data_IF_925759755910
#
_entry.id   IF_925759755910
#
_cell.length_a   1.000
_cell.length_b   1.000
_cell.length_c   1.000
_cell.angle_alpha   90.00
_cell.angle_beta   90.00
_cell.angle_gamma   90.00
#
_symmetry.space_group_name_H-M   'P 1'
#
loop_
_entity.id
_entity.type
_entity.pdbx_description
1 polymer ?
#
# COMPACT_ATOMS: atom_id res chain seq x y z
N UNK A 1 -24.32 -36.80 -54.76
CA UNK A 1 -23.74 -35.40 -54.73
C UNK A 1 -24.46 -34.74 -53.65
N UNK A 2 -25.10 -35.43 -52.59
CA UNK A 2 -26.07 -34.73 -51.75
C UNK A 2 -24.69 -34.22 -50.33
N UNK A 3 -24.42 -35.85 -49.70
CA UNK A 3 -23.65 -35.37 -48.54
C UNK A 3 -22.40 -34.48 -48.63
N UNK A 4 -21.81 -34.33 -49.46
CA UNK A 4 -20.40 -33.00 -49.77
C UNK A 4 -20.74 -31.88 -49.87
N UNK A 5 -21.74 -31.71 -50.38
CA UNK A 5 -22.39 -29.84 -50.28
C UNK A 5 -22.64 -29.47 -48.65
N UNK A 6 -23.33 -30.63 -48.04
CA UNK A 6 -24.03 -30.53 -47.11
C UNK A 6 -22.80 -30.21 -45.76
N UNK A 7 -21.55 -30.89 -45.40
CA UNK A 7 -21.00 -31.51 -45.10
C UNK A 7 -19.87 -30.05 -45.65
N UNK A 8 -19.27 -29.37 -46.77
CA UNK A 8 -19.16 -28.19 -46.80
C UNK A 8 -19.16 -27.01 -46.18
N UNK A 9 -21.17 -26.86 -46.23
CA UNK A 9 -21.38 -25.90 -45.57
C UNK A 9 -21.37 -25.68 -44.28
N UNK A 10 -21.37 -26.95 -43.48
CA UNK A 10 -21.32 -27.02 -42.24
C UNK A 10 -19.77 -26.82 -41.68
N UNK A 11 -18.57 -27.04 -42.96
CA UNK A 11 -17.50 -26.21 -42.16
C UNK A 11 -16.98 -25.37 -42.66
N UNK A 12 -17.67 -24.16 -43.47
CA UNK A 12 -17.83 -22.89 -44.05
C UNK A 12 -18.30 -22.39 -42.89
N UNK A 13 -19.62 -22.77 -42.46
CA UNK A 13 -20.45 -22.08 -41.26
C UNK A 13 -19.57 -22.15 -40.01
N UNK A 14 -19.31 -22.92 -39.80
CA UNK A 14 -18.23 -23.21 -38.67
C UNK A 14 -16.40 -22.50 -38.80
N UNK A 15 -16.02 -22.29 -39.59
CA UNK A 15 -15.06 -21.56 -39.59
C UNK A 15 -15.51 -20.01 -39.49
N UNK A 16 -16.32 -19.79 -40.30
CA UNK A 16 -16.49 -17.90 -40.34
C UNK A 16 -17.74 -17.60 -38.93
N UNK A 17 -17.76 -18.33 -38.14
CA UNK A 17 -18.97 -18.36 -36.99
C UNK A 17 -17.60 -18.26 -36.14
N UNK A 18 -16.25 -18.90 -36.55
CA UNK A 18 -14.96 -18.93 -35.53
C UNK A 18 -14.45 -17.79 -35.55
N UNK A 19 -13.87 -17.22 -36.95
CA UNK A 19 -13.72 -15.84 -36.95
C UNK A 19 -13.77 -14.57 -36.42
N UNK A 20 -15.44 -14.36 -36.51
CA UNK A 20 -16.37 -13.79 -35.85
C UNK A 20 -15.68 -13.56 -34.38
N UNK A 21 -16.20 -14.99 -33.65
CA UNK A 21 -15.69 -14.74 -32.26
C UNK A 21 -14.48 -14.64 -32.03
N UNK A 22 -13.10 -14.94 -32.41
CA UNK A 22 -11.80 -14.52 -32.51
C UNK A 22 -11.86 -12.90 -32.63
N UNK A 23 -12.23 -12.55 -33.78
CA UNK A 23 -12.49 -10.70 -33.62
C UNK A 23 -13.61 -10.21 -32.25
N UNK A 24 -14.12 -10.99 -31.87
CA UNK A 24 -15.00 -10.51 -30.87
C UNK A 24 -13.36 -10.41 -29.71
N UNK A 25 -12.90 -11.16 -29.78
CA UNK A 25 -11.88 -11.50 -28.31
C UNK A 25 -10.30 -10.64 -28.81
N UNK A 26 -10.42 -10.52 -29.57
CA UNK A 26 -9.34 -9.34 -30.49
C UNK A 26 -10.02 -7.96 -29.51
N UNK A 27 -10.72 -7.75 -30.33
CA UNK A 27 -11.54 -6.24 -29.82
C UNK A 27 -11.83 -6.20 -27.88
N UNK A 28 -12.28 -7.32 -27.37
CA UNK A 28 -12.13 -7.38 -26.30
C UNK A 28 -10.87 -6.98 -25.49
N UNK A 29 -10.03 -7.43 -25.73
CA UNK A 29 -8.28 -7.20 -25.40
C UNK A 29 -8.21 -5.87 -25.92
N UNK A 30 -8.23 -5.21 -26.79
CA UNK A 30 -7.77 -3.97 -27.39
C UNK A 30 -8.77 -2.56 -26.71
N UNK A 31 -10.15 -2.83 -26.20
CA UNK A 31 -11.15 -2.15 -24.90
C UNK A 31 -10.33 -2.51 -23.64
N UNK A 32 -10.02 -3.42 -23.71
CA UNK A 32 -9.24 -3.41 -22.38
C UNK A 32 -7.82 -2.91 -21.89
N UNK A 33 -7.45 -3.12 -23.05
CA UNK A 33 -6.12 -2.33 -22.65
C UNK A 33 -5.91 -0.91 -22.75
N UNK A 34 -6.95 -0.28 -23.66
CA UNK A 34 -7.60 1.43 -23.78
C UNK A 34 -8.08 2.01 -21.93
N UNK A 35 -8.85 0.49 -21.46
CA UNK A 35 -9.23 1.17 -19.95
C UNK A 35 -8.11 1.45 -19.05
N UNK A 36 -7.27 0.43 -19.12
CA UNK A 36 -6.06 0.41 -18.82
C UNK A 36 -5.05 1.23 -18.80
N UNK A 37 -5.15 1.80 -19.50
CA UNK A 37 -4.20 2.81 -20.36
C UNK A 37 -4.68 4.07 -19.57
N UNK A 38 -6.10 4.11 -19.37
CA UNK A 38 -6.68 5.37 -19.06
C UNK A 38 -6.63 5.23 -17.44
N UNK A 39 -7.04 4.36 -16.64
CA UNK A 39 -6.80 3.94 -15.26
C UNK A 39 -5.93 3.98 -15.34
N UNK A 40 -4.22 3.76 -15.30
CA UNK A 40 -3.35 3.52 -15.14
C UNK A 40 -3.01 5.61 -15.08
N UNK A 41 -3.00 6.02 -16.03
CA UNK A 41 -2.99 7.31 -16.05
C UNK A 41 -4.01 8.08 -14.86
N UNK A 42 -5.15 8.02 -14.61
CA UNK A 42 -5.64 8.40 -13.22
C UNK A 42 -5.36 8.47 -11.83
N UNK A 43 -4.89 7.05 -11.86
CA UNK A 43 -3.79 6.51 -10.27
C UNK A 43 -2.68 7.15 -10.72
N UNK A 44 -1.56 7.53 -11.60
CA UNK A 44 -0.49 8.16 -11.77
C UNK A 44 -0.81 9.79 -11.29
N UNK A 45 -1.51 10.45 -12.24
CA UNK A 45 -2.08 11.72 -11.79
C UNK A 45 -2.19 12.03 -10.62
N UNK A 46 -3.31 10.79 -9.69
CA UNK A 46 -3.67 11.05 -8.57
C UNK A 46 -2.47 11.41 -7.26
N UNK A 47 -1.28 9.96 -7.85
CA UNK A 47 -0.43 9.84 -6.69
C UNK A 47 1.05 11.48 -7.05
N UNK A 48 0.83 12.18 -7.94
CA UNK A 48 1.97 12.82 -8.51
C UNK A 48 1.45 14.34 -7.95
N UNK A 49 0.26 14.63 -8.25
CA UNK A 49 -1.16 15.80 -8.03
C UNK A 49 -2.32 15.56 -7.20
N UNK A 50 -2.90 15.04 -6.65
CA UNK A 50 -4.05 14.42 -5.86
C UNK A 50 -4.75 15.77 -5.36
N UNK A 51 -4.05 17.30 -5.53
CA UNK A 51 -4.74 18.41 -5.35
C UNK A 51 -5.49 19.34 -6.65
N UNK A 52 -5.34 18.19 -7.98
CA UNK A 52 -6.11 18.28 -9.50
C UNK A 52 -7.73 18.43 -9.24
N UNK A 53 -8.16 19.81 -9.37
CA UNK A 53 -9.55 19.32 -9.39
C UNK A 53 -10.78 18.50 -10.61
N UNK A 54 -10.02 18.14 -11.82
CA UNK A 54 -10.58 17.65 -12.38
C UNK A 54 -10.43 16.05 -12.86
N UNK A 55 -9.46 16.13 -11.30
CA UNK A 55 -8.98 14.09 -11.40
C UNK A 55 -10.93 13.24 -10.93
N UNK A 56 -11.66 13.74 -10.38
CA UNK A 56 -12.96 12.89 -9.37
C UNK A 56 -13.87 13.16 -10.28
N UNK A 57 -13.91 13.99 -11.42
CA UNK A 57 -15.19 14.16 -12.90
C UNK A 57 -14.83 12.86 -13.99
N UNK A 58 -13.15 13.02 -13.89
CA UNK A 58 -13.13 11.88 -15.10
C UNK A 58 -12.62 10.77 -14.64
N UNK A 59 -12.23 10.44 -13.04
CA UNK A 59 -12.79 9.27 -12.61
C UNK A 59 -13.75 8.30 -12.58
N UNK A 60 -14.55 9.57 -12.39
CA UNK A 60 -16.25 9.53 -12.02
C UNK A 60 -16.87 8.64 -13.37
N UNK A 61 -16.12 9.35 -14.47
CA UNK A 61 -16.46 9.06 -16.12
C UNK A 61 -16.27 7.89 -16.60
N UNK A 62 -14.41 8.09 -16.20
CA UNK A 62 -13.89 6.36 -16.39
C UNK A 62 -14.77 5.26 -15.85
N UNK A 63 -15.16 5.13 -14.83
CA UNK A 63 -15.56 4.37 -13.82
C UNK A 63 -16.90 3.80 -14.57
N UNK A 64 -18.09 5.12 -14.89
CA UNK A 64 -18.98 4.72 -15.35
C UNK A 64 -18.95 3.89 -16.93
N UNK A 65 -18.02 4.12 -17.68
CA UNK A 65 -17.60 3.70 -18.75
C UNK A 65 -17.42 2.24 -18.76
N UNK A 66 -15.98 2.11 -17.44
CA UNK A 66 -15.75 0.85 -17.85
C UNK A 66 -16.61 -0.40 -16.83
N UNK A 67 -17.47 -0.02 -16.10
CA UNK A 67 -18.91 -1.03 -15.45
C UNK A 67 -19.38 -1.59 -16.44
N UNK A 68 -20.06 0.05 -17.57
CA UNK A 68 -21.37 -0.09 -18.31
C UNK A 68 -20.68 -1.13 -19.67
N UNK A 69 -19.49 -1.56 -20.00
CA UNK A 69 -18.55 -1.89 -21.05
C UNK A 69 -18.49 -3.41 -20.41
N UNK A 70 -18.10 -3.64 -18.92
CA UNK A 70 -18.03 -5.26 -18.74
C UNK A 70 -19.21 -5.87 -18.44
N UNK A 71 -19.65 -5.04 -17.49
CA UNK A 71 -21.12 -5.91 -17.44
C UNK A 71 -22.03 -6.22 -18.90
N UNK A 72 -21.52 -5.38 -20.40
CA UNK A 72 -22.59 -6.03 -20.70
C UNK A 72 -21.58 -6.78 -21.99
N UNK A 73 -20.86 -6.68 -21.65
CA UNK A 73 -19.42 -8.03 -22.00
C UNK A 73 -19.58 -9.03 -21.88
N UNK A 74 -19.71 -9.04 -20.10
CA UNK A 74 -19.72 -10.27 -19.64
C UNK A 74 -20.70 -11.05 -19.30
N UNK A 75 -22.09 -10.42 -19.77
CA UNK A 75 -23.26 -10.56 -20.39
C UNK A 75 -23.33 -11.50 -21.82
N UNK A 76 -22.63 -11.09 -22.62
CA UNK A 76 -22.44 -11.70 -24.02
C UNK A 76 -21.62 -12.53 -23.72
N UNK A 77 -20.41 -12.82 -23.16
CA UNK A 77 -19.50 -14.08 -22.67
C UNK A 77 -20.67 -15.11 -21.86
N UNK A 78 -20.78 -15.12 -21.03
CA UNK A 78 -21.69 -15.64 -20.02
C UNK A 78 -22.79 -16.66 -21.15
N UNK A 79 -23.43 -16.11 -22.11
CA UNK A 79 -24.53 -16.38 -23.11
C UNK A 79 -23.41 -17.50 -24.26
N UNK A 80 -22.42 -17.36 -24.77
CA UNK A 80 -21.17 -17.79 -25.38
C UNK A 80 -21.02 -19.42 -24.70
N UNK A 81 -20.18 -18.41 -23.23
CA UNK A 81 -20.07 -19.80 -22.41
C UNK A 81 -21.47 -21.27 -22.16
N UNK A 82 -22.37 -20.50 -21.88
CA UNK A 82 -23.54 -21.66 -21.37
C UNK A 82 -23.63 -22.38 -22.70
N UNK A 83 -23.66 -21.87 -23.90
CA UNK A 83 -23.97 -22.43 -25.33
C UNK A 83 -22.70 -23.35 -25.60
N UNK A 84 -21.58 -23.83 -24.70
CA UNK A 84 -19.93 -24.34 -24.82
C UNK A 84 -19.16 -24.12 -26.20
N UNK A 85 -19.63 -22.35 -26.67
CA UNK A 85 -19.38 -22.15 -28.25
C UNK A 85 -17.81 -21.81 -27.89
N UNK A 86 -17.17 -21.35 -26.33
CA UNK A 86 -15.85 -20.74 -26.09
C UNK A 86 -14.44 -22.16 -26.06
N UNK A 87 -13.43 -21.55 -26.57
CA UNK A 87 -12.61 -22.49 -26.72
C UNK A 87 -11.93 -22.47 -25.37
N UNK A 88 -10.87 -23.01 -24.99
CA UNK A 88 -9.92 -23.02 -23.67
C UNK A 88 -9.32 -21.54 -23.40
N UNK A 89 -8.97 -21.25 -24.22
CA UNK A 89 -8.56 -19.36 -24.00
C UNK A 89 -9.57 -18.95 -23.54
N UNK A 90 -10.31 -18.84 -24.87
CA UNK A 90 -11.48 -17.67 -24.46
C UNK A 90 -12.35 -18.29 -23.48
N UNK A 91 -12.55 -19.39 -23.13
CA UNK A 91 -13.16 -19.38 -21.27
C UNK A 91 -12.22 -18.77 -20.45
N UNK A 92 -10.58 -19.04 -20.19
CA UNK A 92 -10.05 -18.27 -19.29
C UNK A 92 -10.27 -16.73 -19.43
N UNK A 93 -10.08 -15.97 -20.56
CA UNK A 93 -9.87 -14.53 -20.83
C UNK A 93 -11.49 -14.30 -20.30
N UNK A 94 -12.87 -14.83 -20.80
CA UNK A 94 -14.19 -14.79 -19.77
C UNK A 94 -14.03 -15.02 -18.41
N UNK A 95 -13.45 -15.96 -17.69
CA UNK A 95 -13.09 -15.50 -16.45
C UNK A 95 -12.45 -14.46 -15.99
N UNK A 96 -11.74 -14.23 -16.21
CA UNK A 96 -10.36 -13.36 -15.50
C UNK A 96 -11.05 -12.16 -15.92
N UNK A 97 -11.68 -11.57 -17.41
CA UNK A 97 -12.54 -10.69 -17.32
C UNK A 97 -14.06 -10.21 -16.69
N UNK A 98 -14.46 -11.45 -15.69
CA UNK A 98 -15.54 -11.79 -15.24
C UNK A 98 -15.75 -11.67 -13.86
N UNK A 99 -14.77 -12.39 -13.43
CA UNK A 99 -14.45 -12.60 -12.19
C UNK A 99 -14.00 -11.51 -11.21
N UNK A 100 -14.55 -11.29 -9.50
CA UNK A 100 -14.61 -10.20 -8.75
C UNK A 100 -15.80 -9.62 -8.86
N UNK A 101 -15.98 -8.35 -7.80
CA UNK A 101 -17.00 -7.97 -7.33
C UNK A 101 -17.75 -7.17 -8.23
N UNK A 102 -18.62 -7.25 -8.23
CA UNK A 102 -20.25 -6.77 -9.01
C UNK A 102 -19.79 -5.39 -8.61
N UNK A 103 -19.88 -4.26 -8.56
CA UNK A 103 -20.25 -2.89 -8.52
C UNK A 103 -21.71 -2.00 -8.70
N UNK A 104 -22.39 -1.39 -8.78
CA UNK A 104 -23.03 -0.23 -9.20
C UNK A 104 -22.15 0.81 -9.58
N UNK A 105 -22.81 2.06 -10.10
CA UNK A 105 -22.22 3.11 -10.55
C UNK A 105 -22.18 3.96 -8.85
N UNK A 106 -23.13 4.16 -8.68
CA UNK A 106 -23.22 4.57 -7.30
C UNK A 106 -22.45 3.99 -6.19
N UNK A 107 -22.49 2.30 -5.96
CA UNK A 107 -21.64 1.86 -4.99
C UNK A 107 -20.01 2.22 -5.40
N UNK A 108 -19.58 2.40 -6.33
CA UNK A 108 -18.14 2.55 -7.13
C UNK A 108 -17.94 3.87 -6.74
N UNK A 109 -18.81 5.12 -7.10
CA UNK A 109 -18.86 6.07 -6.74
C UNK A 109 -18.11 6.40 -4.97
N UNK A 110 -19.38 6.19 -4.09
CA UNK A 110 -19.01 5.57 -2.67
C UNK A 110 -17.69 5.30 -2.38
N UNK A 111 -17.62 3.74 -2.84
CA UNK A 111 -15.96 3.32 -2.42
C UNK A 111 -14.95 4.57 -2.88
N UNK A 112 -14.88 5.15 -3.72
CA UNK A 112 -14.09 5.82 -4.64
C UNK A 112 -13.86 7.02 -3.38
N UNK A 113 -14.84 7.48 -2.99
CA UNK A 113 -14.71 8.49 -1.84
C UNK A 113 -14.26 7.82 -0.50
N UNK A 114 -14.98 6.90 -0.25
CA UNK A 114 -14.14 6.41 0.86
C UNK A 114 -12.52 6.15 1.42
N UNK A 115 -12.47 5.09 -0.45
CA UNK A 115 -10.95 5.25 -0.04
C UNK A 115 -10.24 6.74 0.19
N UNK A 116 -10.97 7.48 -0.73
CA UNK A 116 -9.85 9.09 -0.98
C UNK A 116 -10.23 9.39 0.91
N UNK A 117 -10.99 9.04 1.60
CA UNK A 117 -11.22 9.69 2.84
C UNK A 117 -10.07 8.76 3.80
N UNK A 118 -10.46 7.63 3.28
CA UNK A 118 -9.64 6.82 4.50
C UNK A 118 -7.79 7.10 4.16
N UNK A 119 -7.55 6.98 2.59
CA UNK A 119 -6.24 7.60 2.83
C UNK A 119 -5.95 8.91 3.17
N UNK A 120 -6.86 10.20 3.38
CA UNK A 120 -6.21 11.12 3.93
C UNK A 120 -6.19 11.35 4.98
N UNK A 121 -7.42 10.10 5.82
CA UNK A 121 -7.18 10.27 7.32
C UNK A 121 -5.17 9.93 7.41
N UNK A 122 -5.17 8.83 6.88
CA UNK A 122 -3.89 8.35 7.06
C UNK A 122 -2.87 8.73 6.51
N UNK A 123 -2.43 10.25 4.80
CA UNK A 123 -1.56 10.47 4.57
C UNK A 123 -1.39 11.66 5.52
N UNK A 124 -2.43 12.62 6.10
CA UNK A 124 -2.50 14.00 6.53
C UNK A 124 -2.27 14.11 7.77
N UNK A 125 -1.91 12.94 8.47
CA UNK A 125 -1.63 12.71 9.52
C UNK A 125 -0.60 13.90 10.49
N UNK A 126 -1.29 14.46 10.96
CA UNK A 126 0.01 15.34 11.72
C UNK A 126 -0.33 15.80 13.16
N UNK A 127 0.65 15.83 13.89
CA UNK A 127 0.75 15.93 15.28
C UNK A 127 1.46 16.76 15.80
N UNK A 128 0.81 18.46 16.55
CA UNK A 128 1.89 19.54 16.47
C UNK A 128 1.95 19.81 18.48
N UNK A 129 3.21 19.39 18.57
CA UNK A 129 3.39 19.67 20.02
C UNK A 129 3.74 20.94 20.41
N UNK A 130 3.71 21.75 21.27
CA UNK A 130 4.13 22.94 22.30
C UNK A 130 6.10 22.98 22.17
N UNK A 131 6.31 24.12 21.78
CA UNK A 131 8.71 23.70 22.30
C UNK A 131 8.32 25.36 22.56
N UNK A 132 9.77 25.38 23.29
CA UNK A 132 10.34 26.60 23.83
C UNK A 132 10.85 27.49 22.72
N UNK A 133 11.30 26.49 22.29
CA UNK A 133 12.38 27.09 20.73
C UNK A 133 11.97 26.35 19.36
N UNK A 134 12.05 26.90 18.25
CA UNK A 134 11.86 26.69 16.81
C UNK A 134 12.83 25.12 16.59
N UNK A 135 11.98 24.26 16.54
CA UNK A 135 12.61 22.94 15.88
C UNK A 135 12.76 22.37 14.66
N UNK A 136 13.79 21.83 14.21
CA UNK A 136 13.34 21.20 12.82
C UNK A 136 13.60 20.01 12.96
N UNK A 137 12.37 18.99 12.05
CA UNK A 137 12.34 17.93 12.15
C UNK A 137 13.28 16.92 11.58
N UNK A 138 14.43 17.04 10.91
CA UNK A 138 15.45 16.56 11.01
C UNK A 138 16.73 16.20 11.95
N UNK A 139 16.80 17.24 13.02
CA UNK A 139 16.99 16.52 14.26
C UNK A 139 16.47 15.88 15.00
N UNK A 140 16.42 14.61 15.19
CA UNK A 140 15.90 13.52 15.76
C UNK A 140 15.96 13.65 17.50
N UNK A 141 16.90 13.96 17.69
CA UNK A 141 17.38 14.19 19.14
C UNK A 141 16.73 15.95 19.72
N UNK A 142 16.57 16.17 19.23
CA UNK A 142 15.76 17.74 19.42
C UNK A 142 14.48 17.15 19.84
N UNK A 143 13.96 16.53 18.34
CA UNK A 143 12.30 15.80 18.66
C UNK A 143 11.87 15.05 19.78
N UNK A 144 13.00 14.08 19.63
CA UNK A 144 13.03 13.98 21.37
C UNK A 144 12.99 14.17 22.53
N UNK A 145 13.44 15.34 23.02
CA UNK A 145 13.66 16.11 23.92
C UNK A 145 12.55 17.11 23.91
N UNK A 146 11.97 17.27 23.07
CA UNK A 146 10.83 18.07 23.16
C UNK A 146 9.55 17.32 23.26
N UNK A 147 9.33 16.04 23.05
CA UNK A 147 8.45 15.00 23.23
C UNK A 147 8.90 14.52 24.73
N UNK A 148 9.61 14.43 25.53
CA UNK A 148 10.10 14.27 26.80
C UNK A 148 10.01 15.63 27.66
N UNK A 149 9.63 17.05 26.91
CA UNK A 149 9.72 18.30 27.66
C UNK A 149 8.07 18.28 27.77
N UNK A 150 7.26 17.65 26.37
CA UNK A 150 5.79 18.01 26.42
C UNK A 150 5.48 16.54 27.58
N UNK A 151 5.42 16.00 27.68
CA UNK A 151 5.19 14.63 28.56
C UNK A 151 4.84 14.92 29.98
N UNK A 152 6.41 15.57 30.59
CA UNK A 152 6.82 16.26 31.51
C UNK A 152 5.44 17.54 32.19
N UNK A 153 5.73 18.34 31.26
CA UNK A 153 4.07 19.21 31.14
C UNK A 153 3.10 18.87 31.26
N UNK A 154 2.43 17.88 30.68
CA UNK A 154 1.25 17.33 30.64
C UNK A 154 0.78 16.33 32.30
N UNK A 155 1.92 15.94 32.53
CA UNK A 155 1.96 15.12 33.74
C UNK A 155 2.16 16.10 34.70
N UNK A 156 2.85 17.14 34.98
CA UNK A 156 2.70 18.36 36.06
C UNK A 156 1.29 19.08 36.08
N UNK A 157 0.99 19.43 34.51
CA UNK A 157 -0.44 20.21 34.67
C UNK A 157 -1.78 19.87 35.18
N UNK A 158 -1.69 18.23 34.79
CA UNK A 158 -2.66 17.44 34.31
C UNK A 158 -2.65 16.17 35.54
N UNK A 159 -1.89 16.11 36.14
CA UNK A 159 -2.04 15.00 37.31
C UNK A 159 -3.18 14.32 37.95
N UNK A 160 -3.00 12.78 37.84
CA UNK A 160 -4.15 12.03 38.29
C UNK A 160 -5.84 12.10 38.13
N UNK A 161 -5.96 12.50 37.19
CA UNK A 161 -7.77 11.82 36.53
C UNK A 161 -7.86 10.40 36.15
N UNK A 162 -6.69 10.13 34.83
CA UNK A 162 -7.01 9.15 34.29
C UNK A 162 -5.66 8.24 34.57
N UNK A 163 -5.34 7.33 34.75
CA UNK A 163 -4.67 6.06 35.12
C UNK A 163 -3.77 5.95 34.07
N UNK A 164 -3.36 6.49 32.55
CA UNK A 164 -2.43 6.13 31.88
C UNK A 164 -1.83 7.96 31.38
N UNK A 165 -0.99 8.34 31.85
CA UNK A 165 -0.36 9.41 31.87
C UNK A 165 0.13 9.85 30.08
N UNK A 166 0.63 8.76 29.69
CA UNK A 166 0.92 8.27 28.26
C UNK A 166 -0.62 8.43 27.42
N UNK A 167 -1.27 7.75 27.49
CA UNK A 167 -2.46 7.93 26.77
C UNK A 167 -3.51 9.01 26.52
N UNK A 168 -3.42 9.74 28.25
CA UNK A 168 -3.88 11.03 28.18
C UNK A 168 -3.42 12.12 27.53
N UNK A 169 -1.78 12.52 27.39
CA UNK A 169 -0.98 13.28 26.99
C UNK A 169 -1.23 12.96 25.04
N UNK A 170 -1.30 11.69 24.69
CA UNK A 170 -1.94 11.18 22.94
C UNK A 170 -3.33 11.86 22.61
N UNK A 171 -4.18 11.77 23.86
CA UNK A 171 -5.42 11.92 23.36
C UNK A 171 -5.14 13.72 23.66
N UNK A 172 -4.83 14.69 24.62
CA UNK A 172 -4.30 15.89 24.43
C UNK A 172 -3.98 16.50 23.31
N UNK A 173 -2.77 15.93 22.68
CA UNK A 173 -1.93 16.48 21.51
C UNK A 173 -3.31 16.26 20.55
N UNK A 174 -3.87 15.23 20.01
CA UNK A 174 -4.69 14.89 19.09
C UNK A 174 -6.13 16.32 19.29
N UNK A 175 -6.44 16.60 20.63
CA UNK A 175 -7.75 17.57 20.53
C UNK A 175 -7.31 18.95 20.83
N UNK A 176 -5.87 18.98 20.74
CA UNK A 176 -5.28 20.60 21.18
C UNK A 176 -5.47 21.83 19.89
N UNK A 177 -6.27 22.85 19.78
CA UNK A 177 -6.58 23.61 19.07
C UNK A 177 -5.08 24.39 18.73
N UNK A 178 -4.41 24.89 17.94
CA UNK A 178 -3.08 25.36 17.61
C UNK A 178 -3.74 27.38 17.78
N UNK A 179 -2.41 27.39 19.06
CA UNK A 179 -2.40 28.66 19.36
C UNK A 179 -0.88 29.38 19.71
N UNK A 180 0.09 28.23 19.82
CA UNK A 180 1.29 28.37 20.61
C UNK A 180 2.14 29.30 19.04
N UNK A 181 3.05 30.05 19.51
CA UNK A 181 3.85 30.68 18.29
C UNK A 181 5.27 29.41 17.91
N UNK A 182 5.66 28.78 18.58
CA UNK A 182 6.65 27.72 18.19
C UNK A 182 5.92 26.33 18.74
N UNK A 183 5.86 25.58 17.49
CA UNK A 183 5.58 23.83 17.63
C UNK A 183 6.70 22.81 16.84
N UNK A 184 6.70 21.98 17.19
CA UNK A 184 7.22 21.00 16.54
C UNK A 184 6.14 19.72 15.68
N UNK A 185 6.09 19.71 14.81
CA UNK A 185 5.05 19.19 14.26
C UNK A 185 5.27 17.81 13.27
N UNK A 186 4.68 16.70 13.48
CA UNK A 186 5.48 15.24 12.83
C UNK A 186 4.57 14.95 11.97
N UNK A 187 4.49 14.92 11.05
CA UNK A 187 3.83 14.81 9.53
C UNK A 187 3.60 13.47 8.93
N UNK A 188 2.55 12.79 8.85
CA UNK A 188 2.56 11.50 8.29
C UNK A 188 3.44 10.67 8.94
N UNK A 189 3.54 9.20 8.15
CA UNK A 189 3.65 7.82 8.32
C UNK A 189 5.35 8.07 8.48
N UNK A 190 6.02 9.16 7.85
CA UNK A 190 7.36 9.12 7.15
C UNK A 190 7.75 9.53 8.99
N UNK A 191 7.78 10.74 9.39
CA UNK A 191 8.07 11.47 10.70
C UNK A 191 8.07 10.12 11.73
N UNK A 192 6.98 9.62 11.86
CA UNK A 192 6.99 8.79 12.83
C UNK A 192 7.78 7.46 13.03
N UNK A 193 7.87 6.83 11.74
CA UNK A 193 8.51 5.85 11.62
C UNK A 193 10.18 6.03 11.42
N UNK A 194 10.52 7.45 11.84
CA UNK A 194 11.84 7.74 11.44
C UNK A 194 11.88 7.49 13.04
N UNK A 195 11.09 8.55 13.84
CA UNK A 195 11.04 8.39 15.23
C UNK A 195 11.34 7.06 15.96
N UNK A 196 10.37 6.17 15.44
CA UNK A 196 10.17 4.88 15.80
C UNK A 196 11.69 4.26 15.77
N UNK A 197 12.19 4.46 14.99
CA UNK A 197 13.37 3.70 14.40
C UNK A 197 14.57 4.52 14.91
N UNK A 198 14.67 5.63 15.63
CA UNK A 198 15.75 6.23 16.13
C UNK A 198 15.81 6.16 17.80
N UNK A 199 14.62 6.39 18.20
CA UNK A 199 14.41 6.41 19.33
C UNK A 199 14.07 5.58 20.25
N UNK A 200 15.18 5.11 21.64
CA UNK A 200 15.50 3.96 22.44
C UNK A 200 14.84 4.73 23.69
N UNK A 201 13.88 5.60 24.08
CA UNK A 201 13.11 5.72 24.92
C UNK A 201 11.72 5.57 24.83
N UNK A 202 11.42 4.85 25.95
CA UNK A 202 10.33 4.19 26.15
C UNK A 202 9.09 4.78 25.85
N UNK A 203 9.27 5.78 27.38
CA UNK A 203 8.27 6.64 27.20
C UNK A 203 7.60 7.60 25.88
N UNK A 204 8.97 8.02 25.29
CA UNK A 204 8.72 8.72 23.78
C UNK A 204 7.84 7.41 22.86
N UNK A 205 8.41 6.48 22.81
CA UNK A 205 8.05 5.28 21.91
C UNK A 205 6.44 4.79 22.21
N UNK A 206 6.43 4.47 23.07
CA UNK A 206 4.72 4.73 24.06
C UNK A 206 3.81 5.80 23.52
N UNK A 207 4.61 6.97 23.50
CA UNK A 207 3.25 7.87 23.31
C UNK A 207 3.27 8.27 21.35
N UNK A 208 4.51 8.17 20.78
CA UNK A 208 4.73 8.19 19.60
C UNK A 208 3.31 6.84 19.39
N UNK A 209 3.64 5.63 19.84
CA UNK A 209 2.54 4.76 19.02
C UNK A 209 1.21 4.88 19.43
N UNK A 210 0.43 5.65 20.59
CA UNK A 210 -0.18 6.35 21.25
C UNK A 210 -1.06 6.99 20.25
N UNK A 211 -0.14 8.17 20.72
CA UNK A 211 -0.54 9.35 19.32
C UNK A 211 -1.16 9.32 18.06
N UNK A 212 -0.12 8.46 16.74
CA UNK A 212 -0.64 7.92 15.61
C UNK A 212 -1.85 7.28 15.68
N UNK A 213 -2.51 6.14 16.82
CA UNK A 213 -3.49 5.75 17.08
C UNK A 213 -4.68 6.10 17.71
N UNK A 214 -4.65 7.00 18.43
CA UNK A 214 -5.74 8.08 18.61
C UNK A 214 -6.12 8.99 17.35
N UNK A 215 -4.71 9.27 16.72
CA UNK A 215 -5.67 10.24 15.70
C UNK A 215 -5.53 9.79 13.98
N UNK A 216 -5.37 8.67 13.98
CA UNK A 216 -5.44 7.63 12.77
C UNK A 216 -6.92 6.87 12.79
N UNK A 217 -7.26 5.77 14.16
CA UNK A 217 -7.57 4.90 14.05
C UNK A 217 -9.24 5.36 14.47
N UNK A 218 -9.15 6.36 15.38
CA UNK A 218 -10.85 7.09 15.42
C UNK A 218 -11.84 6.85 13.88
N UNK A 219 -11.17 8.42 13.49
CA UNK A 219 -11.57 8.78 12.09
C UNK A 219 -12.08 7.58 11.18
N UNK A 220 -11.00 6.32 10.87
CA UNK A 220 -10.90 5.54 10.17
C UNK A 220 -12.07 4.70 10.04
N UNK A 221 -12.78 4.40 11.51
CA UNK A 221 -13.61 3.38 11.76
C UNK A 221 -14.88 3.03 11.30
N UNK A 222 -16.11 4.56 11.38
CA UNK A 222 -17.14 4.46 10.04
C UNK A 222 -16.75 4.06 8.50
N UNK A 223 -15.79 4.80 8.30
CA UNK A 223 -15.62 4.99 6.59
C UNK A 223 -15.06 3.26 6.23
N UNK A 224 -14.48 2.81 7.09
CA UNK A 224 -13.73 1.78 6.94
C UNK A 224 -14.86 0.39 6.94
N UNK A 225 -15.91 0.68 8.16
CA UNK A 225 -16.63 -0.33 8.23
C UNK A 225 -17.73 -0.09 6.93
N UNK A 226 -18.11 1.42 6.65
CA UNK A 226 -19.04 1.23 5.56
C UNK A 226 -18.49 0.73 3.80
N UNK A 227 -17.17 1.15 3.79
CA UNK A 227 -16.26 0.07 2.89
C UNK A 227 -16.34 -1.34 2.59
N UNK A 228 -16.55 -1.72 3.84
CA UNK A 228 -16.22 -3.36 3.98
C UNK A 228 -17.59 -3.76 3.57
N UNK A 229 -18.60 -3.17 4.33
CA UNK A 229 -19.88 -3.35 3.73
C UNK A 229 -21.08 -3.98 2.33
N UNK A 230 -20.11 -2.57 1.71
CA UNK A 230 -20.39 -2.17 0.48
C UNK A 230 -19.57 -3.43 -0.62
N UNK A 231 -18.23 -3.66 -0.23
CA UNK A 231 -17.42 -4.59 -1.31
C UNK A 231 -18.21 -6.07 -1.16
N UNK A 232 -18.97 -6.14 0.21
CA UNK A 232 -19.44 -7.64 0.31
C UNK A 232 -20.29 -7.82 -0.30
N UNK A 233 -21.44 -6.92 -0.47
CA UNK A 233 -22.49 -7.13 -1.40
C UNK A 233 -22.35 -7.00 -2.81
N UNK A 234 -21.04 -6.56 -3.38
CA UNK A 234 -20.71 -6.39 -4.70
C UNK A 234 -20.21 -8.07 -4.90
N UNK A 235 -19.28 -8.16 -4.06
CA UNK A 235 -18.65 -9.80 -3.82
C UNK A 235 -19.99 -10.64 -4.35
N UNK A 236 -21.30 -10.11 -3.26
CA UNK A 236 -22.57 -11.75 -3.03
C UNK A 236 -22.80 -11.33 -4.27
N UNK A 237 -23.32 -10.03 -5.37
CA UNK A 237 -23.47 -9.81 -6.10
C UNK A 237 -23.07 -11.20 -7.63
N UNK A 238 -21.99 -10.92 -7.40
CA UNK A 238 -21.12 -12.32 -8.36
C UNK A 238 -20.92 -13.53 -8.03
N UNK A 239 -21.62 -13.95 -7.02
CA UNK A 239 -21.65 -15.25 -6.37
C UNK A 239 -20.43 -15.84 -5.16
N UNK A 240 -19.57 -14.47 -4.72
CA UNK A 240 -18.89 -14.82 -3.78
C UNK A 240 -19.35 -14.61 -2.31
N UNK A 241 -19.00 -15.57 -1.36
CA UNK A 241 -19.10 -15.26 -0.24
C UNK A 241 -19.06 -14.22 0.90
N UNK A 242 -18.28 -13.10 0.41
CA UNK A 242 -17.81 -12.01 0.63
C UNK A 242 -16.01 -11.77 -0.49
N UNK A 243 -15.83 -10.32 0.23
CA UNK A 243 -15.02 -10.01 -0.28
C UNK A 243 -13.00 -10.55 -0.37
N UNK A 244 -13.35 -11.11 0.42
CA UNK A 244 -12.03 -12.22 0.91
C UNK A 244 -11.93 -13.05 0.06
N UNK A 245 -13.10 -13.80 -0.09
CA UNK A 245 -12.90 -15.07 -1.16
C UNK A 245 -12.64 -14.18 -2.47
N UNK A 246 -12.88 -13.41 -2.90
CA UNK A 246 -12.73 -12.70 -4.19
C UNK A 246 -10.97 -12.23 -3.97
N UNK A 247 -10.41 -11.74 -3.40
CA UNK A 247 -9.35 -11.86 -3.50
C UNK A 247 -8.29 -12.50 -3.47
N UNK A 248 -8.72 -13.73 -2.64
CA UNK A 248 -7.90 -15.03 -2.65
C UNK A 248 -7.69 -15.95 -3.86
N UNK A 249 -9.49 -15.55 -4.62
CA UNK A 249 -9.31 -16.45 -6.20
C UNK A 249 -8.25 -15.21 -7.26
N UNK A 250 -7.34 -14.48 -6.80
CA UNK A 250 -6.57 -13.88 -7.74
C UNK A 250 -5.33 -14.80 -7.60
N UNK A 251 -4.71 -15.29 -6.50
CA UNK A 251 -3.78 -16.24 -6.96
C UNK A 251 -4.14 -17.75 -6.90
N UNK A 252 -5.56 -18.22 -7.39
CA UNK A 252 -5.77 -19.30 -8.26
C UNK A 252 -5.12 -20.88 -7.49
N UNK A 253 -4.55 -20.76 -6.17
CA UNK A 253 -4.33 -21.60 -4.97
C UNK A 253 -5.51 -22.17 -4.77
N UNK A 254 -5.39 -23.21 -4.44
CA UNK A 254 -6.54 -24.41 -4.27
C UNK A 254 -6.20 -24.38 -2.61
N UNK A 255 -7.18 -24.16 -2.31
CA UNK A 255 -7.02 -24.42 -0.41
C UNK A 255 -6.25 -23.64 0.26
N UNK A 256 -5.57 -22.32 -0.25
CA UNK A 256 -4.61 -21.37 0.19
C UNK A 256 -5.09 -21.20 1.38
N UNK A 257 -5.78 -20.98 2.31
CA UNK A 257 -6.06 -20.76 3.86
C UNK A 257 -5.10 -21.50 4.67
N UNK A 258 -5.59 -23.10 3.66
CA UNK A 258 -4.97 -23.90 4.48
C UNK A 258 -3.14 -24.15 4.62
N UNK A 259 -2.63 -24.29 3.09
CA UNK A 259 -1.38 -23.68 2.71
C UNK A 259 -0.58 -22.54 3.40
N UNK A 260 -1.12 -21.52 3.64
CA UNK A 260 -0.67 -20.53 4.28
C UNK A 260 -0.60 -20.83 5.38
N UNK A 261 -1.26 -21.43 5.66
CA UNK A 261 -1.14 -21.90 7.73
C UNK A 261 -0.17 -22.91 8.10
N UNK A 262 0.09 -23.84 7.16
CA UNK A 262 0.90 -24.97 6.98
C UNK A 262 2.63 -24.07 6.64
N UNK A 263 2.54 -23.36 5.99
CA UNK A 263 3.88 -22.32 5.81
C UNK A 263 4.35 -21.59 6.80
N UNK A 264 2.87 -20.86 7.60
CA UNK A 264 3.50 -20.55 8.83
C UNK A 264 3.82 -21.43 10.25
N UNK A 265 3.21 -22.52 10.26
CA UNK A 265 3.34 -23.42 11.03
C UNK A 265 4.69 -23.93 10.71
N UNK A 266 5.58 -24.10 9.35
CA UNK A 266 6.64 -24.69 9.40
C UNK A 266 7.86 -23.41 9.83
N UNK A 267 7.61 -22.31 9.50
CA UNK A 267 8.51 -21.06 10.12
C UNK A 267 8.42 -20.83 11.87
N UNK A 268 7.17 -21.26 12.18
CA UNK A 268 6.72 -20.45 13.72
C UNK A 268 7.98 -20.84 14.43
N UNK A 269 8.54 -22.39 14.42
CA UNK A 269 9.26 -22.62 15.56
C UNK A 269 10.35 -21.70 15.37
N UNK A 270 10.83 -21.31 14.49
CA UNK A 270 12.75 -20.14 14.26
C UNK A 270 11.86 -19.08 14.80
N UNK A 271 10.33 -18.53 14.38
CA UNK A 271 9.98 -17.53 14.80
C UNK A 271 9.70 -17.26 16.56
N UNK A 272 9.64 -18.16 16.74
CA UNK A 272 9.32 -18.00 18.23
C UNK A 272 10.43 -17.97 18.90
N UNK A 273 11.97 -18.69 18.48
CA UNK A 273 13.11 -18.65 19.00
C UNK A 273 13.64 -17.13 18.65
N UNK A 274 13.37 -16.69 17.05
CA UNK A 274 13.34 -15.37 16.79
C UNK A 274 12.70 -14.43 18.08
N UNK A 275 11.88 -14.48 18.43
CA UNK A 275 10.86 -14.02 19.65
C UNK A 275 11.62 -13.88 21.37
N UNK A 276 12.05 -15.04 21.55
CA UNK A 276 11.85 -15.35 22.74
C UNK A 276 13.74 -14.46 22.67
N UNK A 277 14.82 -14.92 21.91
CA UNK A 277 15.52 -13.78 21.57
C UNK A 277 15.68 -12.21 21.79
N UNK A 278 14.69 -11.76 20.94
CA UNK A 278 14.55 -10.66 20.68
C UNK A 278 13.93 -9.64 22.34
N UNK A 279 13.21 -10.73 22.87
CA UNK A 279 12.49 -10.22 24.35
C UNK A 279 13.66 -10.32 25.13
N UNK A 280 14.47 -11.44 25.28
CA UNK A 280 15.18 -11.32 26.05
C UNK A 280 16.63 -9.99 26.37
N UNK A 281 16.98 -9.61 24.67
CA UNK A 281 17.82 -8.61 24.48
C UNK A 281 17.14 -7.02 25.23
N UNK A 282 15.92 -7.11 24.87
CA UNK A 282 15.00 -5.98 25.27
C UNK A 282 14.53 -5.63 26.76
N UNK A 283 14.52 -7.20 27.13
CA UNK A 283 14.25 -6.68 28.65
C UNK A 283 15.92 -6.69 29.57
N UNK A 284 16.59 -7.02 28.50
CA UNK A 284 17.99 -6.44 29.10
C UNK A 284 18.29 -4.97 29.09
N UNK A 285 17.66 -4.58 27.80
CA UNK A 285 17.70 -3.15 27.96
C UNK A 285 16.93 -2.32 28.73
N UNK A 286 15.51 -2.47 28.71
CA UNK A 286 14.38 -2.11 29.05
C UNK A 286 13.81 -2.07 30.95
N UNK A 287 14.88 -3.89 31.31
CA UNK A 287 14.42 -3.72 32.37
C UNK A 287 12.77 -4.83 32.46
N UNK A 288 11.71 -4.36 33.82
CA UNK A 288 10.70 -5.23 33.74
C UNK A 288 9.43 -4.36 33.21
N UNK A 289 9.72 -3.96 32.04
CA UNK A 289 9.08 -3.02 31.21
C UNK A 289 8.64 -3.83 29.99
N UNK A 290 9.57 -4.90 29.94
CA UNK A 290 9.27 -6.18 28.59
C UNK A 290 9.19 -7.20 29.84
N UNK A 291 7.92 -8.52 29.65
CA UNK A 291 7.89 -9.13 30.56
C UNK A 291 8.62 -10.38 30.51
N UNK A 292 9.22 -11.23 31.40
CA UNK A 292 9.80 -12.05 31.26
C UNK A 292 9.13 -13.46 29.95
N UNK A 293 7.71 -13.68 30.75
CA UNK A 293 7.13 -14.30 29.79
C UNK A 293 5.81 -13.82 28.92
N UNK A 294 5.68 -14.14 28.07
CA UNK A 294 4.61 -13.34 27.18
C UNK A 294 4.73 -12.49 26.01
N UNK A 295 3.79 -11.66 25.51
CA UNK A 295 4.26 -10.76 24.37
C UNK A 295 5.01 -9.70 24.82
N UNK A 296 5.87 -9.52 23.50
CA UNK A 296 6.82 -8.01 23.89
C UNK A 296 6.06 -7.04 23.40
N UNK A 297 5.94 -5.35 24.18
CA UNK A 297 5.50 -4.57 23.63
C UNK A 297 5.29 -3.88 22.47
N UNK A 298 4.34 -3.69 22.14
CA UNK A 298 4.68 -3.50 20.24
C UNK A 298 5.48 -2.08 19.85
N UNK A 299 5.23 -1.24 20.39
CA UNK A 299 5.90 0.17 20.76
C UNK A 299 7.46 -0.01 20.53
N UNK A 300 8.26 -1.20 21.51
CA UNK A 300 9.30 -1.24 21.52
C UNK A 300 10.12 -1.93 20.13
N UNK A 301 9.19 -2.06 19.34
CA UNK A 301 10.04 -3.14 18.18
C UNK A 301 10.43 -2.44 17.10
N UNK A 302 10.73 -0.78 16.87
CA UNK A 302 11.01 -0.15 16.13
C UNK A 302 10.63 0.27 15.26
N UNK A 303 9.40 -0.28 14.69
CA UNK A 303 8.00 0.15 13.92
C UNK A 303 6.56 0.71 14.68
N UNK A 304 6.15 1.08 14.00
CA UNK A 304 4.53 1.95 14.13
C UNK A 304 3.78 0.53 14.52
N UNK A 305 3.84 -0.51 13.49
CA UNK A 305 2.91 -1.73 13.52
C UNK A 305 3.90 -3.30 13.79
N UNK A 306 4.99 -2.86 14.61
CA UNK A 306 6.19 -3.71 14.95
C UNK A 306 6.33 -4.77 13.54
N UNK A 307 6.16 -4.20 12.42
CA UNK A 307 6.18 -4.92 11.46
C UNK A 307 7.74 -5.75 10.57
N UNK A 308 9.03 -4.22 11.48
CA UNK A 308 10.29 -4.54 11.19
C UNK A 308 11.00 -4.40 12.38
N UNK A 309 11.89 -5.63 13.01
CA UNK A 309 12.64 -5.42 13.68
C UNK A 309 13.80 -4.78 13.40
N UNK A 310 14.58 -4.51 12.30
CA UNK A 310 15.84 -4.48 11.78
C UNK A 310 16.16 -2.96 12.45
N UNK A 311 15.71 -2.15 12.75
CA UNK A 311 16.27 -0.60 13.24
C UNK A 311 16.38 -1.56 14.71
N UNK A 312 16.44 -2.39 15.27
CA UNK A 312 16.86 -3.00 16.83
C UNK A 312 17.99 -4.01 16.45
N UNK A 313 18.77 -3.92 15.17
CA UNK A 313 19.78 -4.85 15.30
C UNK A 313 21.01 -4.67 15.88
N UNK A 314 21.54 -3.47 16.52
CA UNK A 314 22.45 -3.15 17.29
C UNK A 314 22.40 -3.71 18.70
N UNK A 315 21.02 -4.54 18.86
CA UNK A 315 20.77 -4.99 20.45
C UNK A 315 21.17 -5.95 19.86
N UNK A 316 20.96 -6.69 18.83
CA UNK A 316 21.08 -8.54 18.70
C UNK A 316 22.61 -8.92 18.25
N UNK A 317 23.53 -7.52 17.56
CA UNK A 317 24.23 -8.58 16.47
C UNK A 317 25.63 -7.28 17.34
N UNK A 318 26.57 -8.16 17.02
CA UNK A 318 28.09 -7.35 18.06
C UNK A 318 28.16 -6.16 16.83
N UNK A 319 27.99 -6.18 15.34
CA UNK A 319 28.68 -5.69 14.49
C UNK A 319 27.48 -5.48 13.84
N UNK A 320 26.75 -4.12 13.30
CA UNK A 320 26.19 -3.67 12.12
C UNK A 320 27.45 -3.29 11.25
N UNK A 321 26.86 -3.01 9.70
CA UNK A 321 27.43 -2.43 9.24
C UNK A 321 26.17 -1.69 8.62
N UNK A 322 26.61 -0.33 8.81
CA UNK A 322 26.00 0.45 8.12
C UNK A 322 26.54 1.10 6.83
N UNK A 323 25.44 1.22 6.16
CA UNK A 323 26.13 1.66 4.23
C UNK A 323 25.62 3.44 4.35
N UNK A 324 24.88 3.50 5.03
CA UNK A 324 24.61 4.61 5.00
C UNK A 324 25.58 5.87 5.38
N UNK A 325 26.22 5.81 5.92
CA UNK A 325 27.81 6.65 5.91
C UNK A 325 28.18 6.64 4.75
N UNK A 326 28.69 5.16 4.30
CA UNK A 326 29.51 5.02 2.89
C UNK A 326 28.79 5.79 1.70
N UNK A 327 27.80 5.47 1.49
CA UNK A 327 26.73 6.24 0.77
C UNK A 327 26.90 7.45 0.39
N UNK A 328 26.38 8.55 1.63
CA UNK A 328 26.82 9.47 2.08
C UNK A 328 28.14 10.22 1.81
N UNK A 329 29.12 9.55 1.53
CA UNK A 329 30.22 10.20 1.36
C UNK A 329 30.69 9.98 0.18
N UNK A 330 29.81 9.01 -0.59
CA UNK A 330 30.16 9.34 -2.22
C UNK A 330 29.17 10.30 -2.93
N UNK A 331 28.57 10.94 -2.03
CA UNK A 331 27.25 12.01 -2.61
C UNK A 331 26.86 11.62 -3.56
N UNK A 332 26.21 10.36 -3.86
CA UNK A 332 25.25 9.58 -4.40
C UNK A 332 24.08 10.70 -4.61
N UNK A 333 23.73 10.72 -6.17
CA UNK A 333 22.11 11.01 -5.89
C UNK A 333 21.20 10.17 -5.91
N UNK A 334 20.03 10.26 -5.91
CA UNK A 334 19.03 9.20 -6.31
C UNK A 334 18.68 8.23 -7.44
N UNK A 335 18.98 8.96 -8.71
CA UNK A 335 19.44 8.54 -9.86
C UNK A 335 20.71 8.06 -10.06
N UNK A 336 21.94 7.73 -9.18
CA UNK A 336 23.13 7.82 -9.33
C UNK A 336 22.75 6.00 -8.88
N UNK A 337 21.54 5.80 -7.85
CA UNK A 337 20.98 4.56 -6.92
C UNK A 337 20.12 3.38 -7.68
N UNK A 338 19.40 4.39 -8.86
CA UNK A 338 18.35 3.92 -9.99
C UNK A 338 19.35 3.35 -10.92
N UNK A 339 20.41 4.08 -11.39
CA UNK A 339 21.17 3.82 -12.56
C UNK A 339 22.17 2.67 -12.01
N UNK A 340 22.60 2.62 -10.62
CA UNK A 340 23.44 0.91 -10.36
C UNK A 340 22.30 -0.24 -10.10
N UNK A 341 21.31 0.22 -9.90
CA UNK A 341 20.20 -0.73 -9.88
C UNK A 341 19.59 -1.75 -11.44
N UNK A 342 19.76 -0.71 -12.28
CA UNK A 342 19.47 -0.78 -13.77
C UNK A 342 20.66 -1.77 -14.05
N UNK A 343 22.43 -1.64 -14.00
CA UNK A 343 23.49 -2.07 -14.09
C UNK A 343 23.18 -3.65 -13.65
N UNK A 344 23.10 -3.53 -12.19
CA UNK A 344 22.77 -4.94 -11.99
C UNK A 344 21.84 -5.94 -12.58
N UNK A 345 20.70 -4.88 -13.14
CA UNK A 345 19.64 -6.02 -13.65
C UNK A 345 20.43 -6.40 -15.11
N UNK A 346 20.68 -5.37 -15.74
CA UNK A 346 21.37 -5.57 -16.95
C UNK A 346 22.77 -6.81 -17.26
N UNK A 347 23.43 -6.55 -16.04
CA UNK A 347 23.99 -7.61 -15.36
C UNK A 347 23.83 -9.10 -15.74
N UNK A 348 22.55 -9.45 -15.46
CA UNK A 348 22.11 -10.49 -15.42
C UNK A 348 21.29 -10.53 -16.81
N UNK A 349 21.84 -9.96 -17.96
CA UNK A 349 21.00 -10.17 -19.22
C UNK A 349 20.05 -9.77 -19.03
N UNK A 350 18.92 -9.14 -17.98
CA UNK A 350 17.68 -8.32 -18.69
C UNK A 350 17.99 -6.89 -19.10
N UNK A 351 16.81 -6.45 -19.94
CA UNK A 351 16.83 -5.20 -21.07
C UNK A 351 17.19 -3.88 -20.25
N UNK A 352 17.71 -2.99 -20.64
CA UNK A 352 18.37 -1.65 -20.21
C UNK A 352 16.08 -1.08 -19.69
N UNK A 353 16.45 -0.27 -19.34
CA UNK A 353 15.07 0.64 -18.48
C UNK A 353 14.83 1.83 -19.89
N UNK A 354 13.05 1.65 -20.10
CA UNK A 354 13.15 2.81 -21.61
C UNK A 354 13.18 4.36 -21.29
N UNK A 355 13.71 5.12 -22.03
CA UNK A 355 13.91 6.63 -22.19
C UNK A 355 12.74 7.61 -21.19
N UNK A 356 11.58 6.74 -21.93
CA UNK A 356 10.24 6.82 -20.80
C UNK A 356 10.50 6.77 -19.33
N UNK A 357 10.92 5.65 -18.99
CA UNK A 357 10.85 5.33 -17.55
C UNK A 357 11.91 6.57 -16.91
N UNK A 358 13.51 6.99 -17.20
CA UNK A 358 13.77 7.92 -16.84
C UNK A 358 13.52 9.59 -17.19
N UNK A 359 12.31 9.84 -18.05
CA UNK A 359 11.92 11.04 -18.20
C UNK A 359 10.73 11.41 -17.08
N UNK A 360 9.87 10.26 -17.34
CA UNK A 360 8.39 10.28 -16.59
C UNK A 360 8.66 9.76 -15.27
N UNK A 361 9.32 9.25 -14.95
CA UNK A 361 9.49 8.86 -12.94
C UNK A 361 10.04 10.10 -11.86
N UNK A 362 9.41 9.79 -11.80
CA UNK A 362 9.52 10.63 -10.07
C UNK A 362 10.90 10.59 -9.05
N UNK A 363 12.02 10.83 -8.75
CA UNK A 363 12.80 10.57 -8.22
C UNK A 363 13.05 11.31 -7.17
N UNK A 364 13.00 12.28 -6.87
CA UNK A 364 13.31 13.24 -5.33
C UNK A 364 11.61 14.32 -5.05
N UNK A 365 11.72 14.76 -4.08
CA UNK A 365 10.95 15.80 -3.71
C UNK A 365 10.84 16.87 -3.75
N UNK A 366 11.82 16.77 -5.06
CA UNK A 366 12.61 18.16 -5.21
C UNK A 366 11.77 19.78 -5.51
N UNK A 367 10.23 19.40 -5.69
CA UNK A 367 9.45 20.92 -5.59
C UNK A 367 8.52 20.54 -5.07
N UNK A 368 7.93 20.65 -3.81
CA UNK A 368 7.22 21.05 -3.04
C UNK A 368 5.56 20.60 -3.23
N UNK A 369 5.50 19.50 -3.88
CA UNK A 369 4.13 19.05 -4.56
C UNK A 369 3.49 17.60 -3.50
N UNK A 370 2.42 18.25 -3.40
CA UNK A 370 1.61 16.89 -2.44
C UNK A 370 2.00 15.45 -2.65
N UNK A 371 3.03 15.27 -3.52
CA UNK A 371 2.73 13.74 -3.95
C UNK A 371 2.78 12.73 -2.88
N UNK A 372 1.81 11.87 -3.35
CA UNK A 372 2.11 10.44 -2.20
C UNK A 372 3.16 9.56 -2.08
N UNK A 373 3.67 9.17 -0.96
CA UNK A 373 5.34 8.77 -0.56
C UNK A 373 4.96 7.80 -0.45
N UNK A 374 4.39 6.55 -1.08
CA UNK A 374 4.64 4.79 -0.89
C UNK A 374 5.16 4.81 -2.37
N UNK A 375 6.38 4.44 -2.46
CA UNK A 375 7.38 4.09 -3.92
C UNK A 375 6.22 2.89 -4.09
N UNK A 376 6.08 2.98 -5.65
CA UNK A 376 5.54 2.69 -6.67
C UNK A 376 5.89 1.61 -8.29
N UNK A 377 5.78 1.23 -8.41
CA UNK A 377 6.00 1.04 -10.24
C UNK A 377 4.94 1.11 -11.12
N UNK A 378 4.86 1.57 -12.01
CA UNK A 378 3.67 1.67 -12.82
C UNK A 378 4.17 1.41 -14.24
N UNK A 379 2.71 0.04 -14.73
CA UNK A 379 2.89 -0.17 -15.84
C UNK A 379 1.73 0.69 -16.61
N UNK A 380 2.26 1.78 -17.63
CA UNK A 380 0.96 2.46 -18.07
C UNK A 380 0.04 2.37 -19.02
N UNK A 381 0.68 0.88 -19.69
CA UNK A 381 -0.18 -0.18 -20.36
C UNK A 381 0.11 0.99 -22.10
N UNK A 382 0.91 1.28 -22.30
CA UNK A 382 1.20 2.05 -23.18
C UNK A 382 2.84 1.24 -23.69
N UNK A 383 3.08 1.12 -24.95
CA UNK A 383 4.24 0.28 -25.16
C UNK A 383 5.27 1.58 -25.11
N UNK A 384 6.17 0.60 -24.05
CA UNK A 384 7.55 1.00 -23.19
C UNK A 384 7.17 2.08 -22.41
N UNK A 385 5.62 2.68 -22.07
CA UNK A 385 5.61 3.39 -20.71
C UNK A 385 5.70 2.70 -19.88
N UNK A 386 7.07 2.77 -18.99
CA UNK A 386 6.80 2.28 -17.22
C UNK A 386 7.64 3.33 -16.76
N UNK A 387 6.66 3.61 -15.09
CA UNK A 387 7.44 4.66 -14.60
C UNK A 387 7.49 4.32 -13.36
N UNK A 388 7.92 4.83 -12.65
CA UNK A 388 8.45 4.77 -11.03
C UNK A 388 8.01 6.29 -10.28
N UNK A 389 7.36 6.66 -8.93
CA UNK A 389 7.35 7.18 -7.89
C UNK A 389 7.80 6.45 -6.68
N UNK A 390 9.05 7.26 -6.19
CA UNK A 390 9.65 7.02 -5.28
C UNK A 390 10.61 8.21 -4.31
N UNK A 391 9.87 8.31 -3.21
CA UNK A 391 10.94 9.36 -2.19
C UNK A 391 11.58 9.05 -1.53
N UNK A 392 12.94 8.82 -2.31
CA UNK A 392 14.24 8.11 -1.40
C UNK A 392 14.77 9.61 -0.98
N UNK A 393 15.16 9.75 0.54
CA UNK A 393 15.88 10.00 1.54
C UNK A 393 17.24 9.04 1.09
N UNK A 394 18.34 9.80 0.98
CA UNK A 394 19.52 8.79 0.58
C UNK A 394 20.06 7.86 1.53
N UNK A 395 19.42 7.84 2.61
CA UNK A 395 19.48 6.70 4.09
C UNK A 395 18.74 5.66 3.84
N UNK A 396 17.07 5.22 2.43
CA UNK A 396 16.59 4.48 2.35
C UNK A 396 16.38 3.58 1.84
N UNK A 397 17.10 3.49 0.89
CA UNK A 397 17.20 2.25 -0.43
C UNK A 397 16.86 1.03 0.07
N UNK A 398 17.66 0.73 0.71
CA UNK A 398 18.17 -0.91 1.58
C UNK A 398 16.66 -1.36 2.35
N UNK A 399 16.08 -0.71 3.46
CA UNK A 399 15.13 -0.26 4.40
C UNK A 399 13.61 -1.22 3.69
N UNK A 400 13.33 -0.34 2.70
CA UNK A 400 11.91 -0.32 1.98
C UNK A 400 11.89 -1.28 1.09
N UNK A 401 12.33 -2.40 0.47
CA UNK A 401 12.28 -3.04 -0.40
C UNK A 401 11.13 -4.32 -0.14
N UNK A 402 10.76 -4.24 1.22
CA UNK A 402 10.71 -5.82 1.78
C UNK A 402 8.75 -5.76 2.24
N UNK A 403 8.55 -4.28 2.20
CA UNK A 403 6.93 -4.61 1.94
C UNK A 403 6.51 -5.14 0.80
N UNK A 404 5.91 -6.24 0.59
CA UNK A 404 5.33 -6.53 -0.63
C UNK A 404 3.78 -5.20 -0.96
N UNK A 405 4.29 -4.98 -2.85
CA UNK A 405 3.39 -4.19 -3.36
C UNK A 405 2.18 -4.38 -3.50
N UNK A 406 0.82 -5.10 -3.10
CA UNK A 406 -0.26 -4.85 -3.60
C UNK A 406 -0.71 -3.90 -3.93
N UNK A 407 -0.92 -3.46 -5.08
CA UNK A 407 -1.77 -2.51 -5.71
C UNK A 407 -2.64 -2.89 -6.80
N UNK A 408 -3.65 -4.08 -6.43
CA UNK A 408 -4.61 -4.40 -6.85
C UNK A 408 -4.95 -3.40 -7.66
N UNK A 409 -4.39 -3.44 -9.14
CA UNK A 409 -5.82 -2.02 -9.94
C UNK A 409 -6.82 -3.34 -10.64
N UNK A 410 -7.60 -2.80 -9.54
CA UNK A 410 -9.11 -3.57 -10.34
C UNK A 410 -10.28 -3.06 -11.69
#
# INVERSE_FOLDING_TARGET
MGPIKTFLLFLIFKTCASENLDQFFRKINEETGNFSSIAANLAWESSINPGNPDLPARSATYQKNRIKWQHSTCGKLATLYNRQSLNATQRRQYYLLCRGPKYTFDETRITSNLYEELQSIYSDAEICIPTDTNITTNNLTQVEAAILNYLSNVQTFFTNQYGDDCLFAAKFAVNRYIQDKNMVCLKGESDFDRMMAFSRNEEVLRWLWLVWREKVGPPMKEPYRRLVSIENKAARRNGYLNIGVSWREELEVSKLRELSRQLYNDIKPLYTLLHGVMRFYLRRFYGDIVPAYGPIPAHLLGDLWSQNWEPLADLLLPRTIDLDESIKKLNWTVMHMARRAEDFYQSLGLPAMTDTFWRESVFSRENNSDTRCHGTAADMFQDGDFRYVFHVQIAVLFRRFKGGFLCSTS
#
